data_IF_259239116594
#
_entry.id   IF_259239116594
#
_cell.length_a   1.000
_cell.length_b   1.000
_cell.length_c   1.000
_cell.angle_alpha   90.00
_cell.angle_beta   90.00
_cell.angle_gamma   90.00
#
_symmetry.space_group_name_H-M   'P 1'
#
loop_
_entity.id
_entity.type
_entity.pdbx_description
1 polymer ?
#
# COMPACT_ATOMS: atom_id res chain seq x y z
N UNK A 1 9.09 -16.56 13.45
CA UNK A 1 8.10 -15.84 12.95
C UNK A 1 9.19 -15.37 11.49
N UNK A 2 7.89 -15.41 10.41
CA UNK A 2 8.06 -15.67 9.16
C UNK A 2 8.66 -14.59 8.58
N UNK A 3 9.35 -14.30 7.62
CA UNK A 3 9.79 -12.49 7.47
C UNK A 3 8.19 -11.78 7.14
N UNK A 4 8.13 -10.15 7.10
CA UNK A 4 7.27 -10.26 6.52
C UNK A 4 7.39 -8.92 5.36
N UNK A 5 6.33 -8.89 4.47
CA UNK A 5 6.65 -7.62 3.45
C UNK A 5 5.47 -6.38 3.79
N UNK A 6 5.47 -5.65 2.77
CA UNK A 6 4.40 -4.77 2.92
C UNK A 6 3.33 -5.23 2.01
N UNK A 7 1.93 -5.22 2.43
CA UNK A 7 0.93 -5.53 1.84
C UNK A 7 -0.24 -4.36 2.01
N UNK A 8 -1.25 -4.37 0.82
CA UNK A 8 -2.00 -3.26 0.58
C UNK A 8 -3.61 -3.97 0.71
N UNK A 9 -4.66 -3.14 1.11
CA UNK A 9 -5.76 -4.12 1.12
C UNK A 9 -6.29 -3.45 -0.55
N UNK A 10 -6.66 -4.07 -0.95
CA UNK A 10 -7.35 -3.67 -2.34
C UNK A 10 -5.87 -3.56 -3.55
N UNK A 11 -5.09 -4.01 -3.52
CA UNK A 11 -4.17 -3.77 -4.27
C UNK A 11 -3.27 -4.70 -4.96
N UNK A 12 -3.85 -4.95 -6.32
CA UNK A 12 -4.28 -6.33 -6.90
C UNK A 12 -2.74 -6.41 -7.94
N UNK A 13 -1.32 -5.44 -7.64
CA UNK A 13 -0.04 -5.33 -8.05
C UNK A 13 0.57 -6.06 -7.96
N UNK A 14 2.06 -6.22 -8.03
CA UNK A 14 3.19 -6.82 -7.71
C UNK A 14 4.27 -5.91 -6.72
N UNK A 15 4.37 -6.79 -5.56
CA UNK A 15 5.50 -6.10 -4.26
C UNK A 15 6.38 -7.15 -4.23
N UNK A 16 7.74 -6.94 -4.70
CA UNK A 16 8.55 -7.60 -4.82
C UNK A 16 9.76 -7.46 -4.05
N UNK A 17 10.67 -7.89 -3.41
CA UNK A 17 11.77 -7.46 -2.67
C UNK A 17 12.93 -7.26 -3.42
N UNK A 18 13.71 -6.11 -3.68
CA UNK A 18 14.74 -5.80 -4.95
C UNK A 18 15.69 -5.81 -4.24
N UNK A 19 15.78 -5.59 -3.14
CA UNK A 19 17.16 -5.76 -1.91
C UNK A 19 17.25 -5.77 -0.58
N UNK A 20 18.03 -6.29 -0.03
CA UNK A 20 18.62 -6.15 1.33
C UNK A 20 19.40 -5.20 1.80
N UNK A 21 19.37 -3.84 2.47
CA UNK A 21 20.55 -3.13 2.33
C UNK A 21 20.89 -3.31 4.81
N UNK A 22 21.75 -2.43 4.65
CA UNK A 22 22.18 -2.87 6.47
C UNK A 22 21.59 -2.19 7.05
N UNK A 23 20.56 -1.32 6.50
CA UNK A 23 19.46 -0.18 7.32
C UNK A 23 18.20 -0.71 7.25
N UNK A 24 17.84 -2.05 6.10
CA UNK A 24 16.18 -2.19 5.93
C UNK A 24 16.26 -3.19 4.68
N UNK A 25 14.92 -3.15 3.64
CA UNK A 25 14.71 -3.66 2.59
C UNK A 25 13.88 -2.64 1.58
N UNK A 26 14.42 -2.82 0.53
CA UNK A 26 14.09 -2.01 -0.59
C UNK A 26 12.82 -2.96 -1.44
N UNK A 27 11.32 -2.57 -1.73
CA UNK A 27 10.70 -3.33 -2.40
C UNK A 27 10.45 -2.71 -3.49
N UNK A 28 10.38 -3.31 -4.53
CA UNK A 28 9.70 -3.04 -5.71
C UNK A 28 8.04 -2.97 -6.06
N UNK A 29 7.47 -2.28 -6.09
CA UNK A 29 5.83 -2.19 -6.50
C UNK A 29 5.51 -2.17 -7.76
N UNK A 30 4.81 -3.24 -8.84
CA UNK A 30 4.59 -2.51 -9.81
C UNK A 30 3.02 -2.67 -10.02
N UNK A 31 2.48 -1.64 -10.78
CA UNK A 31 1.14 -1.78 -11.50
C UNK A 31 0.79 -2.94 -12.04
N UNK A 32 0.21 -2.89 -12.67
CA UNK A 32 -0.43 -3.92 -13.83
C UNK A 32 -0.98 -3.02 -15.14
N UNK A 33 0.07 -3.36 -16.17
CA UNK A 33 -0.42 -3.62 -18.10
C UNK A 33 -0.44 -4.57 -18.30
N UNK A 34 -1.94 -4.71 -18.88
CA UNK A 34 -2.15 -5.81 -20.20
C UNK A 34 -2.32 -5.23 -22.15
N UNK A 35 -1.91 -5.94 -22.53
CA UNK A 35 -1.78 -6.11 -23.70
C UNK A 35 -2.78 -6.48 -24.26
N UNK A 36 -3.76 -5.78 -24.95
CA UNK A 36 -5.12 -5.70 -25.77
C UNK A 36 -4.51 -6.62 -27.02
N UNK A 37 -4.30 -5.60 -28.03
CA UNK A 37 -3.90 -5.58 -29.24
C UNK A 37 -2.56 -5.34 -29.92
N UNK A 38 -2.42 -5.26 -30.99
CA UNK A 38 -0.81 -4.41 -31.89
C UNK A 38 -1.47 -2.98 -31.52
N UNK A 39 -1.82 -2.86 -31.20
CA UNK A 39 -2.36 -0.90 -31.38
C UNK A 39 -2.90 -0.33 -29.56
N UNK A 40 -3.05 -1.55 -28.49
CA UNK A 40 -3.93 -0.89 -27.50
C UNK A 40 -3.19 -1.43 -26.09
N UNK A 41 -3.17 -0.54 -25.34
CA UNK A 41 -2.79 -1.28 -23.90
C UNK A 41 -3.80 -1.01 -22.98
N UNK A 42 -3.95 -1.47 -21.80
CA UNK A 42 -4.83 -1.48 -20.90
C UNK A 42 -3.84 -1.53 -19.38
N UNK A 43 -3.92 -0.26 -18.96
CA UNK A 43 -3.78 -0.02 -17.41
C UNK A 43 -4.43 -0.25 -16.56
N UNK A 44 -4.69 -1.60 -15.84
CA UNK A 44 -6.11 -1.70 -14.71
C UNK A 44 -5.25 -1.64 -13.02
N UNK A 45 -4.18 -1.17 -13.27
CA UNK A 45 -3.83 -1.07 -12.00
C UNK A 45 -2.46 -0.18 -11.77
N UNK A 46 -2.53 0.89 -10.81
CA UNK A 46 -1.26 1.85 -10.49
C UNK A 46 -0.18 1.52 -9.24
N UNK A 47 1.05 2.05 -9.27
CA UNK A 47 1.99 1.62 -8.24
C UNK A 47 1.16 2.55 -6.97
N UNK A 48 1.54 1.91 -5.56
CA UNK A 48 1.13 2.47 -4.38
C UNK A 48 1.86 3.83 -4.59
N UNK A 49 0.85 4.60 -4.03
CA UNK A 49 1.20 6.06 -3.88
C UNK A 49 1.12 7.30 -4.91
N UNK A 50 0.69 6.44 -6.07
CA UNK A 50 0.53 7.62 -7.06
C UNK A 50 -1.06 7.27 -7.45
N UNK A 51 -1.45 8.76 -7.76
CA UNK A 51 -3.05 9.22 -8.10
C UNK A 51 -3.47 8.56 -9.38
N UNK A 52 -4.96 8.67 -9.75
CA UNK A 52 -5.30 8.55 -11.08
C UNK A 52 -5.36 9.63 -11.70
N UNK A 53 -5.19 10.99 -11.21
CA UNK A 53 -5.26 12.43 -11.72
C UNK A 53 -4.06 12.54 -12.53
N UNK A 54 -2.95 12.01 -10.89
CA UNK A 54 -1.18 12.30 -11.84
C UNK A 54 -0.85 11.25 -13.17
N UNK A 55 -1.29 10.48 -13.05
CA UNK A 55 -1.34 9.37 -14.02
C UNK A 55 -1.84 9.80 -15.13
N UNK A 56 -2.84 10.47 -15.17
CA UNK A 56 -3.64 11.14 -16.45
C UNK A 56 -3.17 12.13 -16.66
N UNK A 57 -2.38 13.46 -15.90
CA UNK A 57 -1.55 14.30 -16.52
C UNK A 57 -0.12 13.89 -17.15
N UNK A 58 0.64 12.70 -16.44
CA UNK A 58 1.30 12.04 -16.71
C UNK A 58 1.00 11.41 -18.32
N UNK A 59 -0.13 10.96 -18.39
CA UNK A 59 -0.24 10.13 -19.99
C UNK A 59 -0.57 11.17 -21.16
N UNK A 60 -1.39 12.39 -20.76
CA UNK A 60 -1.45 13.59 -21.47
C UNK A 60 -0.44 14.22 -21.95
N UNK A 61 1.16 14.53 -21.04
CA UNK A 61 2.39 14.41 -21.16
C UNK A 61 2.96 14.09 -22.26
N UNK A 62 3.16 12.45 -22.41
CA UNK A 62 3.12 12.00 -23.20
C UNK A 62 2.66 11.67 -25.00
N UNK A 63 1.40 12.27 -24.71
CA UNK A 63 0.08 12.41 -26.24
C UNK A 63 0.15 13.77 -26.59
N UNK A 64 0.63 14.83 -25.91
CA UNK A 64 1.00 16.33 -26.48
C UNK A 64 2.69 16.50 -26.65
N UNK A 65 3.42 16.11 -26.19
CA UNK A 65 4.79 16.46 -25.88
C UNK A 65 4.89 17.52 -24.77
N UNK A 66 6.30 17.84 -24.19
CA UNK A 66 6.51 18.39 -23.36
C UNK A 66 7.93 18.54 -23.74
N UNK A 67 8.04 19.79 -22.65
CA UNK A 67 9.79 19.81 -22.53
C UNK A 67 10.91 18.38 -22.77
N UNK A 68 10.32 17.64 -21.73
CA UNK A 68 11.26 16.47 -21.68
C UNK A 68 10.93 15.60 -22.68
N UNK A 69 9.65 15.35 -23.54
CA UNK A 69 9.22 14.39 -24.45
C UNK A 69 9.35 14.99 -26.16
N UNK A 70 9.75 14.68 -26.68
CA UNK A 70 9.84 15.72 -27.98
C UNK A 70 8.80 15.61 -28.80
N UNK A 71 8.28 13.70 -28.86
CA UNK A 71 7.70 13.76 -30.01
C UNK A 71 6.36 12.94 -29.27
N UNK A 72 5.15 13.53 -29.84
CA UNK A 72 4.24 12.38 -28.96
C UNK A 72 4.02 10.68 -29.18
N UNK A 73 4.29 10.36 -27.94
CA UNK A 73 3.94 8.65 -28.84
C UNK A 73 2.77 7.98 -28.20
N UNK A 74 1.69 8.73 -27.31
CA UNK A 74 0.06 7.82 -27.54
C UNK A 74 -0.41 8.56 -28.38
N UNK A 75 -1.18 8.23 -29.45
CA UNK A 75 -2.32 8.76 -30.46
C UNK A 75 -3.56 9.41 -29.78
N UNK A 76 -4.16 8.73 -28.37
CA UNK A 76 -5.68 8.63 -27.63
C UNK A 76 -5.49 7.84 -26.27
N UNK A 77 -5.91 8.12 -25.80
CA UNK A 77 -6.19 7.32 -24.23
C UNK A 77 -7.31 7.67 -23.56
N UNK A 78 -8.35 6.51 -23.37
CA UNK A 78 -10.09 6.53 -22.67
C UNK A 78 -9.30 5.79 -21.43
N UNK A 79 -10.47 6.81 -20.34
CA UNK A 79 -10.67 6.53 -18.94
C UNK A 79 -12.03 6.12 -18.81
N UNK A 80 -11.74 4.99 -18.00
CA UNK A 80 -12.88 4.01 -17.46
C UNK A 80 -12.60 3.70 -16.02
N UNK A 81 -12.22 4.52 -15.16
CA UNK A 81 -11.99 4.41 -14.24
C UNK A 81 -12.75 4.84 -13.36
N UNK A 82 -13.61 3.72 -11.91
CA UNK A 82 -14.16 3.82 -11.01
C UNK A 82 -13.95 4.43 -9.87
N UNK A 83 -14.87 4.74 -8.65
CA UNK A 83 -14.23 5.51 -7.25
C UNK A 83 -13.21 4.61 -6.61
N UNK A 84 -13.01 3.38 -7.34
CA UNK A 84 -11.87 2.60 -6.31
C UNK A 84 -11.20 1.37 -7.17
N UNK A 85 -11.38 1.44 -8.80
CA UNK A 85 -10.81 1.02 -9.85
C UNK A 85 -9.98 1.50 -11.05
N UNK A 86 -9.09 1.22 -11.49
CA UNK A 86 -7.86 2.08 -12.57
C UNK A 86 -8.06 1.27 -13.82
N UNK A 87 -8.39 2.09 -14.57
CA UNK A 87 -8.55 1.68 -16.15
C UNK A 87 -8.48 2.79 -16.94
N UNK A 88 -7.47 3.03 -17.85
CA UNK A 88 -6.79 3.43 -18.87
C UNK A 88 -6.04 2.38 -19.97
N UNK A 89 -7.27 2.73 -20.59
CA UNK A 89 -7.36 1.92 -22.32
C UNK A 89 -6.19 3.37 -22.96
N UNK A 90 -5.24 2.75 -23.67
CA UNK A 90 -3.75 4.14 -24.40
C UNK A 90 -3.58 3.04 -25.84
N UNK A 91 -4.09 4.35 -26.28
CA UNK A 91 -4.05 3.83 -28.16
C UNK A 91 -2.68 4.38 -28.47
N UNK A 92 -1.58 3.25 -29.32
CA UNK A 92 -0.38 3.58 -29.92
C UNK A 92 -0.84 3.32 -31.53
N UNK A 93 0.83 3.75 -31.89
CA UNK A 93 0.95 3.33 -33.77
C UNK A 93 1.37 1.45 -33.38
N UNK A 94 0.95 0.90 -34.18
CA UNK A 94 2.28 -0.30 -33.88
C UNK A 94 3.46 -0.34 -33.68
N UNK A 95 3.67 0.64 -34.32
CA UNK A 95 5.68 0.96 -34.43
C UNK A 95 5.86 1.45 -32.75
N UNK A 96 5.31 2.59 -32.29
CA UNK A 96 5.22 2.60 -31.28
C UNK A 96 5.19 1.93 -29.85
N UNK A 97 4.10 0.67 -30.33
CA UNK A 97 3.68 -0.32 -29.12
C UNK A 97 5.23 -1.55 -29.31
N UNK A 98 5.68 -1.81 -30.79
CA UNK A 98 6.91 -2.55 -30.51
C UNK A 98 8.11 -2.16 -29.62
N UNK A 99 8.16 -0.76 -30.43
CA UNK A 99 8.97 0.28 -29.45
C UNK A 99 8.80 0.20 -27.97
N UNK A 100 7.91 0.04 -27.61
CA UNK A 100 7.61 -0.06 -26.00
C UNK A 100 7.73 -1.32 -25.24
N UNK A 101 7.89 -2.33 -26.20
CA UNK A 101 7.67 -3.70 -26.23
C UNK A 101 9.12 -4.05 -25.68
N UNK A 102 9.70 -3.59 -27.19
CA UNK A 102 11.58 -3.36 -27.05
C UNK A 102 12.15 -2.87 -25.57
N UNK A 103 11.70 -1.75 -25.32
CA UNK A 103 12.42 -0.83 -24.31
C UNK A 103 11.37 -1.66 -23.19
N UNK A 104 10.22 -1.99 -22.91
CA UNK A 104 9.23 -2.72 -21.74
C UNK A 104 9.09 -1.68 -21.25
N UNK A 105 7.24 -2.08 -21.49
CA UNK A 105 6.22 -1.50 -21.01
C UNK A 105 6.08 -0.99 -19.58
N UNK A 106 6.52 -1.09 -18.38
CA UNK A 106 6.86 -1.07 -16.98
C UNK A 106 8.16 -0.03 -16.88
N UNK A 107 8.92 0.05 -17.82
CA UNK A 107 9.61 1.40 -18.07
C UNK A 107 9.24 2.76 -18.89
N UNK A 108 8.43 2.37 -19.68
CA UNK A 108 7.64 3.60 -20.51
C UNK A 108 6.84 3.85 -19.87
N UNK A 109 5.91 3.58 -19.32
CA UNK A 109 4.72 3.90 -19.29
C UNK A 109 5.12 4.12 -17.03
N UNK A 110 5.74 3.51 -16.75
CA UNK A 110 6.29 4.05 -15.38
C UNK A 110 5.16 3.81 -14.24
N UNK A 111 4.25 2.51 -14.50
CA UNK A 111 3.87 2.02 -13.36
C UNK A 111 4.21 1.03 -12.05
N UNK A 112 5.47 1.69 -12.27
CA UNK A 112 6.51 1.38 -11.14
C UNK A 112 7.18 2.19 -10.00
N UNK A 113 7.04 1.88 -8.95
CA UNK A 113 7.56 2.35 -7.61
C UNK A 113 8.58 2.15 -6.59
N UNK A 114 9.61 2.75 -5.92
CA UNK A 114 10.17 1.79 -4.89
C UNK A 114 9.76 2.38 -3.39
N UNK A 115 9.85 1.58 -2.85
CA UNK A 115 9.46 1.42 -1.10
C UNK A 115 10.42 1.27 -0.17
N UNK A 116 10.95 2.14 0.28
CA UNK A 116 11.95 1.51 1.32
C UNK A 116 11.18 1.57 2.73
N UNK A 117 12.10 0.13 3.31
CA UNK A 117 11.63 0.26 4.83
C UNK A 117 12.84 0.97 5.86
N UNK A 118 14.03 1.43 5.28
CA UNK A 118 14.81 2.11 6.17
C UNK A 118 14.79 2.60 7.38
N UNK A 119 13.86 3.70 7.60
CA UNK A 119 13.37 4.48 8.22
C UNK A 119 11.86 4.07 9.20
N UNK A 120 12.02 3.21 10.20
CA UNK A 120 10.89 3.32 10.81
C UNK A 120 11.49 3.33 12.22
N UNK A 121 10.43 4.84 12.67
CA UNK A 121 11.16 5.14 14.00
C UNK A 121 9.68 5.18 14.77
N UNK A 122 9.65 4.62 15.78
CA UNK A 122 8.68 4.74 16.76
C UNK A 122 8.96 4.99 18.33
N UNK A 123 7.68 5.68 19.23
CA UNK A 123 8.13 5.56 20.31
C UNK A 123 7.82 4.36 20.97
N UNK A 124 9.02 3.77 21.62
CA UNK A 124 8.78 2.65 22.48
C UNK A 124 7.66 2.54 24.15
N UNK A 125 7.44 1.62 24.62
CA UNK A 125 6.22 1.56 25.78
C UNK A 125 6.83 2.77 26.57
N UNK A 126 7.65 3.30 27.15
CA UNK A 126 8.85 4.20 27.47
C UNK A 126 8.44 5.88 27.01
N UNK A 127 8.33 5.86 25.95
CA UNK A 127 7.81 7.42 25.47
C UNK A 127 9.54 7.28 24.77
N UNK A 128 10.24 6.76 24.46
CA UNK A 128 10.94 7.07 23.69
C UNK A 128 11.15 6.49 22.38
N UNK A 129 12.38 7.38 21.87
CA UNK A 129 12.58 7.45 20.32
C UNK A 129 13.60 6.34 20.00
N UNK A 130 13.01 5.24 19.29
CA UNK A 130 13.65 3.89 18.96
C UNK A 130 13.52 3.51 17.47
N UNK A 131 14.64 3.56 16.43
CA UNK A 131 14.94 2.94 15.27
C UNK A 131 14.45 1.34 15.35
N UNK A 132 13.92 1.01 14.36
CA UNK A 132 13.69 -0.25 14.56
C UNK A 132 13.88 -0.95 13.00
N UNK A 133 14.75 -1.59 12.67
CA UNK A 133 15.45 -2.27 11.11
C UNK A 133 14.66 -3.13 10.46
N UNK A 134 13.46 -4.02 11.34
CA UNK A 134 12.62 -4.82 10.72
C UNK A 134 11.40 -4.48 11.49
N UNK A 135 10.28 -4.76 10.77
CA UNK A 135 9.00 -4.82 11.32
C UNK A 135 8.83 -6.01 12.32
N UNK A 136 9.39 -6.75 11.93
CA UNK A 136 9.12 -7.70 13.13
C UNK A 136 9.81 -7.35 14.67
N UNK A 137 10.46 -6.41 14.80
CA UNK A 137 10.89 -5.71 16.33
C UNK A 137 9.85 -4.97 16.89
N UNK A 138 8.80 -4.43 15.97
CA UNK A 138 7.59 -3.69 16.13
C UNK A 138 6.54 -4.43 16.68
N UNK A 139 6.37 -6.09 16.37
CA UNK A 139 5.78 -6.96 16.58
C UNK A 139 5.52 -7.17 18.19
N UNK A 140 6.94 -7.36 18.85
CA UNK A 140 6.85 -7.34 19.86
C UNK A 140 6.26 -6.62 21.30
N UNK A 141 5.47 -5.49 20.51
CA UNK A 141 4.81 -4.68 21.12
C UNK A 141 3.33 -6.14 21.44
N UNK A 142 3.61 -6.85 21.03
CA UNK A 142 2.34 -7.79 21.70
C UNK A 142 2.82 -8.45 22.56
N UNK A 143 3.64 -8.37 23.16
CA UNK A 143 3.75 -9.04 25.12
C UNK A 143 3.20 -7.83 26.11
N UNK A 144 3.04 -6.60 25.24
CA UNK A 144 2.67 -5.32 25.93
C UNK A 144 1.39 -5.64 25.69
N UNK A 145 0.74 -5.53 24.56
CA UNK A 145 -0.82 -5.91 24.54
C UNK A 145 -1.16 -6.85 25.57
N UNK A 146 -0.24 -7.86 25.74
CA UNK A 146 -0.66 -9.27 26.38
C UNK A 146 -0.95 -8.88 27.99
N UNK A 147 -0.14 -8.12 28.53
CA UNK A 147 -0.37 -7.33 29.91
C UNK A 147 -1.63 -6.47 29.94
N UNK A 148 -1.53 -6.04 28.87
CA UNK A 148 -2.93 -4.74 28.84
C UNK A 148 -3.99 -5.94 29.16
N UNK A 149 -4.06 -7.08 28.37
CA UNK A 149 -5.39 -7.80 28.21
C UNK A 149 -5.89 -8.56 29.79
N UNK A 150 -4.91 -8.64 30.03
CA UNK A 150 -5.11 -9.13 31.92
C UNK A 150 -4.94 -8.39 32.44
N UNK A 151 -4.54 -6.75 32.43
CA UNK A 151 -4.91 -5.92 33.20
C UNK A 151 -6.84 -5.48 32.88
N UNK A 152 -7.03 -5.46 31.79
CA UNK A 152 -8.39 -5.34 31.29
C UNK A 152 -9.21 -6.30 31.92
N UNK A 153 -9.06 -7.88 31.80
CA UNK A 153 -10.11 -8.97 32.63
C UNK A 153 -10.21 -8.56 33.79
N UNK A 154 -8.89 -8.49 34.45
CA UNK A 154 -8.77 -8.19 35.95
C UNK A 154 -9.92 -6.86 36.80
N UNK A 155 -9.65 -5.72 35.74
CA UNK A 155 -10.70 -4.48 35.68
C UNK A 155 -12.10 -5.03 35.49
N UNK A 156 -12.28 -6.00 34.49
CA UNK A 156 -13.59 -5.91 34.23
C UNK A 156 -14.01 -7.12 35.54
N UNK A 157 -13.54 -7.71 35.66
CA UNK A 157 -13.82 -8.67 37.18
C UNK A 157 -13.95 -8.02 38.08
N UNK A 158 -13.27 -7.05 38.73
CA UNK A 158 -13.48 -6.29 39.49
C UNK A 158 -15.04 -4.86 39.96
N UNK A 159 -15.25 -5.16 37.82
CA UNK A 159 -16.73 -3.80 38.21
C UNK A 159 -17.70 -4.95 38.30
N UNK A 160 -17.72 -6.10 37.30
CA UNK A 160 -18.55 -7.70 38.06
C UNK A 160 -19.05 -7.71 38.78
N UNK A 161 -18.02 -8.17 39.94
CA UNK A 161 -18.26 -8.14 41.08
C UNK A 161 -18.38 -6.97 42.26
N UNK A 162 -18.42 -5.98 42.16
CA UNK A 162 -18.81 -4.63 42.63
C UNK A 162 -20.73 -4.50 42.30
N UNK A 163 -20.87 -4.62 41.23
CA UNK A 163 -21.76 -4.23 40.46
C UNK A 163 -22.62 -5.49 41.12
N UNK A 164 -22.45 -6.99 41.11
CA UNK A 164 -23.16 -8.17 42.18
C UNK A 164 -23.18 -8.08 43.51
N UNK A 165 -22.58 -7.03 44.36
CA UNK A 165 -22.54 -6.93 45.45
C UNK A 165 -23.52 -5.61 45.38
N UNK A 166 -23.16 -4.78 44.49
CA UNK A 166 -25.00 -3.63 44.81
C UNK A 166 -26.13 -4.04 44.74
N UNK A 167 -26.51 -5.04 43.71
CA UNK A 167 -27.51 -5.79 43.57
C UNK A 167 -27.58 -7.04 44.71
N UNK A 168 -26.89 -7.63 44.78
CA UNK A 168 -27.28 -8.20 46.56
C UNK A 168 -27.60 -7.64 47.30
N UNK A 169 -26.91 -6.77 47.93
CA UNK A 169 -27.13 -5.61 48.86
C UNK A 169 -28.65 -4.94 48.90
N UNK A 170 -29.43 -4.61 47.63
CA UNK A 170 -30.58 -4.06 46.96
C UNK A 170 -31.33 -5.12 47.57
N UNK A 171 -31.49 -6.39 46.74
CA UNK A 171 -32.09 -7.37 47.30
C UNK A 171 -32.58 -8.02 49.00
N UNK A 172 -31.54 -7.81 49.18
CA UNK A 172 -31.54 -7.74 51.09
C UNK A 172 -32.12 -7.18 51.95
N UNK A 173 -32.84 -5.44 51.03
CA UNK A 173 -32.83 -4.42 51.48
C UNK A 173 -34.56 -4.69 51.17
N UNK A 174 -34.69 -5.29 50.34
CA UNK A 174 -36.19 -5.08 50.18
C UNK A 174 -37.02 -6.52 50.67
N UNK A 175 -36.27 -7.84 51.00
CA UNK A 175 -36.66 -8.71 51.45
C UNK A 175 -36.21 -8.99 53.04
#
# INVERSE_FOLDING_TARGET
MEAMGPWYKGFRGLIEKTATKEAGSSYTVSGIIEEINETTLRIIELPIRRWTQDYEEFLVSIMTGSDKIKEPFIKDYREHNDGTTVHFGVILSEENLLAAKQEGLMKKFKPTTTISTSNMHLFDPKGVIKKYDNPEQILEFFYLRLEFYEKRKVSWLKKKNSRRKCYWTILNWIY
#
